data_IF_868017644515
#
_entry.id   IF_868017644515
#
_cell.length_a   1.000
_cell.length_b   1.000
_cell.length_c   1.000
_cell.angle_alpha   90.00
_cell.angle_beta   90.00
_cell.angle_gamma   90.00
#
_symmetry.space_group_name_H-M   'P 1'
#
loop_
_entity.id
_entity.type
_entity.pdbx_description
1 polymer ?
#
# COMPACT_ATOMS: atom_id res chain seq x y z
N UNK A 1 -14.65 23.89 -18.24
CA UNK A 1 -14.24 23.47 -17.19
C UNK A 1 -13.31 24.75 -16.87
N UNK A 2 -13.55 25.05 -15.76
CA UNK A 2 -12.52 26.56 -15.41
C UNK A 2 -10.72 26.35 -15.21
N UNK A 3 -10.07 27.15 -15.63
CA UNK A 3 -8.66 27.05 -15.41
C UNK A 3 -8.45 26.76 -14.03
N UNK A 4 -8.84 26.99 -13.45
CA UNK A 4 -8.44 27.54 -12.06
C UNK A 4 -8.57 25.94 -11.43
N UNK A 5 -10.22 24.82 -11.46
CA UNK A 5 -10.62 24.09 -11.24
C UNK A 5 -9.99 22.58 -12.06
N UNK A 6 -9.51 22.76 -13.66
CA UNK A 6 -8.39 22.52 -13.99
C UNK A 6 -6.79 22.40 -13.43
N UNK A 7 -6.49 23.21 -13.22
CA UNK A 7 -5.32 23.16 -12.51
C UNK A 7 -5.73 22.46 -10.60
N UNK A 8 -6.89 23.29 -10.01
CA UNK A 8 -6.61 22.31 -8.92
C UNK A 8 -6.88 20.68 -9.08
N UNK A 9 -7.99 19.97 -9.71
CA UNK A 9 -7.75 18.98 -9.92
C UNK A 9 -6.67 18.25 -10.69
N UNK A 10 -5.17 18.80 -10.97
CA UNK A 10 -4.09 18.81 -11.67
C UNK A 10 -2.90 18.60 -10.42
N UNK A 11 -3.51 19.45 -9.68
CA UNK A 11 -2.25 19.63 -8.35
C UNK A 11 -2.96 18.32 -7.51
N UNK A 12 -4.42 17.64 -6.94
CA UNK A 12 -4.80 17.28 -6.18
C UNK A 12 -4.60 15.56 -6.98
N UNK A 13 -4.23 15.25 -7.91
CA UNK A 13 -3.79 14.43 -8.64
C UNK A 13 -2.71 14.35 -8.51
N UNK A 14 -1.63 14.81 -8.61
CA UNK A 14 -0.27 15.07 -8.25
C UNK A 14 -0.03 14.85 -6.66
N UNK A 15 -0.83 14.81 -5.91
CA UNK A 15 -0.56 15.05 -4.51
C UNK A 15 -0.80 13.35 -3.98
N UNK A 16 -2.30 13.14 -5.00
CA UNK A 16 -2.73 11.58 -4.69
C UNK A 16 -1.49 10.40 -5.37
N UNK A 17 -1.09 10.85 -6.09
CA UNK A 17 -0.17 10.16 -7.29
C UNK A 17 1.12 9.64 -6.32
N UNK A 18 1.35 10.97 -5.69
CA UNK A 18 3.11 10.75 -4.50
C UNK A 18 2.71 11.21 -3.12
N UNK A 19 2.17 10.17 -2.18
CA UNK A 19 2.16 10.62 -1.32
C UNK A 19 2.97 10.67 -0.02
N UNK A 20 3.76 10.51 -0.90
CA UNK A 20 5.97 10.86 -0.49
C UNK A 20 6.25 12.43 -0.24
N UNK A 21 5.98 13.06 -1.33
CA UNK A 21 6.18 14.08 -1.26
C UNK A 21 5.43 15.57 -0.93
N UNK A 22 6.19 16.12 -0.28
CA UNK A 22 5.91 17.19 0.35
C UNK A 22 4.43 18.07 -0.88
N UNK A 23 3.41 18.94 -0.11
CA UNK A 23 2.68 19.32 -0.97
C UNK A 23 3.30 20.65 -1.63
N UNK A 24 4.26 20.99 -1.70
CA UNK A 24 4.63 22.40 -1.90
C UNK A 24 5.36 21.43 -3.23
N UNK A 25 6.05 20.43 -3.05
CA UNK A 25 6.90 19.46 -4.28
C UNK A 25 5.71 19.62 -5.34
N UNK A 26 4.69 18.83 -5.20
CA UNK A 26 3.52 18.71 -6.42
C UNK A 26 2.70 19.38 -7.01
N UNK A 27 2.66 20.75 -5.78
CA UNK A 27 2.48 22.27 -6.28
C UNK A 27 3.68 22.27 -7.63
N UNK A 28 5.20 22.74 -7.34
CA UNK A 28 5.70 22.95 -8.12
C UNK A 28 6.00 22.03 -9.24
N UNK A 29 5.83 21.08 -9.38
CA UNK A 29 5.37 20.08 -10.45
C UNK A 29 3.89 20.26 -11.51
N UNK A 30 3.19 20.75 -10.63
CA UNK A 30 1.65 20.94 -11.34
C UNK A 30 2.15 22.22 -11.53
N UNK A 31 2.47 23.29 -11.33
CA UNK A 31 2.81 24.53 -11.81
C UNK A 31 3.68 24.63 -12.93
N UNK A 32 4.96 23.83 -13.28
CA UNK A 32 5.85 23.85 -14.24
C UNK A 32 5.02 23.04 -15.85
N UNK A 33 4.17 21.72 -15.28
CA UNK A 33 3.06 21.20 -16.29
C UNK A 33 2.44 21.94 -16.66
N UNK A 34 1.45 22.92 -15.99
CA UNK A 34 0.66 23.53 -16.32
C UNK A 34 1.35 25.07 -17.17
N UNK A 35 2.26 25.82 -16.87
CA UNK A 35 2.97 26.61 -17.56
C UNK A 35 3.42 26.50 -18.82
N UNK A 36 4.41 24.65 -18.90
CA UNK A 36 4.46 24.43 -20.23
C UNK A 36 3.39 24.57 -21.19
N UNK A 37 2.46 23.72 -20.74
CA UNK A 37 0.99 23.36 -21.47
C UNK A 37 0.07 25.03 -22.24
N UNK A 38 0.14 26.09 -21.33
CA UNK A 38 0.21 27.15 -21.18
C UNK A 38 0.60 28.33 -22.50
N UNK A 39 2.42 27.45 -22.68
CA UNK A 39 3.03 28.14 -23.72
C UNK A 39 3.57 27.32 -24.90
N UNK A 40 3.37 26.03 -24.57
CA UNK A 40 3.73 25.13 -25.73
C UNK A 40 2.24 24.55 -27.14
N UNK A 41 1.59 25.12 -26.31
CA UNK A 41 -0.14 24.39 -27.01
C UNK A 41 -1.56 25.35 -27.15
N UNK A 42 -1.95 24.96 -28.21
CA UNK A 42 -2.96 25.87 -28.54
C UNK A 42 -4.17 26.11 -27.26
N UNK A 43 -4.83 26.71 -26.79
CA UNK A 43 -5.86 27.11 -25.66
C UNK A 43 -6.63 25.87 -26.14
N UNK A 44 -7.32 25.40 -26.95
CA UNK A 44 -8.42 24.43 -27.20
C UNK A 44 -7.97 23.19 -26.91
N UNK A 45 -6.94 22.70 -26.96
CA UNK A 45 -6.46 21.52 -26.36
C UNK A 45 -5.85 21.36 -24.99
N UNK A 46 -5.80 22.00 -23.93
CA UNK A 46 -5.30 22.48 -22.84
C UNK A 46 -6.17 21.45 -21.89
N UNK A 47 -7.82 21.26 -22.00
CA UNK A 47 -8.55 20.62 -21.42
C UNK A 47 -8.44 19.17 -21.44
N UNK A 48 -7.82 18.80 -22.57
CA UNK A 48 -7.99 17.21 -22.90
C UNK A 48 -6.08 16.94 -22.64
N UNK A 49 -5.35 17.94 -22.92
CA UNK A 49 -4.30 17.34 -22.10
C UNK A 49 -3.94 17.36 -20.54
N UNK A 50 -4.95 18.01 -20.18
CA UNK A 50 -5.08 18.29 -18.80
C UNK A 50 -5.76 16.48 -17.85
N UNK A 51 -6.82 16.56 -18.55
CA UNK A 51 -7.54 15.44 -18.71
C UNK A 51 -6.07 14.26 -18.82
N UNK A 52 -5.42 13.93 -20.15
CA UNK A 52 -4.80 12.99 -20.00
C UNK A 52 -3.64 13.09 -18.81
N UNK A 53 -3.20 14.02 -18.14
CA UNK A 53 -1.85 14.00 -17.06
C UNK A 53 -2.69 13.35 -15.77
N UNK A 54 -4.11 13.96 -16.01
CA UNK A 54 -4.60 13.24 -13.79
C UNK A 54 -5.27 12.05 -14.11
N UNK A 55 -5.37 11.52 -15.52
CA UNK A 55 -5.74 9.75 -15.78
C UNK A 55 -3.77 9.34 -15.29
N UNK A 56 -3.04 9.39 -16.01
CA UNK A 56 -1.70 8.78 -15.64
C UNK A 56 -1.39 9.14 -14.39
N UNK A 57 -1.95 10.19 -13.70
CA UNK A 57 -1.23 9.68 -12.23
C UNK A 57 -2.26 9.43 -11.53
N UNK A 58 -3.84 9.51 -11.68
CA UNK A 58 -4.64 8.24 -10.80
C UNK A 58 -4.40 6.89 -11.14
N UNK A 59 -3.87 6.76 -12.24
CA UNK A 59 -3.21 5.29 -12.84
C UNK A 59 -1.88 4.81 -11.76
N UNK A 60 -1.07 5.76 -11.35
CA UNK A 60 -0.19 6.26 -11.05
C UNK A 60 -0.55 5.85 -9.40
N UNK A 61 -1.39 6.17 -8.69
CA UNK A 61 -1.90 6.28 -7.33
C UNK A 61 -2.27 5.07 -7.26
N UNK A 62 -2.99 4.25 -8.21
CA UNK A 62 -4.16 3.36 -8.26
C UNK A 62 -3.13 1.95 -8.33
N UNK A 63 -1.68 1.65 -8.74
CA UNK A 63 -1.14 1.03 -8.85
C UNK A 63 -0.25 0.82 -7.31
N UNK A 64 0.19 1.88 -7.05
CA UNK A 64 0.85 1.93 -5.54
C UNK A 64 0.00 1.65 -4.33
N UNK A 65 -1.18 1.82 -4.78
CA UNK A 65 -2.51 1.20 -3.39
C UNK A 65 -2.59 -0.34 -4.11
N UNK A 66 -3.04 -0.69 -5.18
CA UNK A 66 -2.45 -2.29 -5.27
C UNK A 66 -1.70 -3.24 -5.00
N UNK A 67 -0.33 -2.32 -5.07
CA UNK A 67 1.09 -2.83 -4.14
C UNK A 67 0.67 -2.99 -2.80
N UNK A 68 0.53 -1.94 -2.32
CA UNK A 68 0.14 -2.21 -0.73
C UNK A 68 -0.61 -3.09 -0.49
N UNK A 69 -2.12 -3.16 -1.00
CA UNK A 69 -2.75 -4.75 -0.59
C UNK A 69 -2.02 -5.72 -0.50
N UNK A 70 -1.31 -5.54 -1.65
CA UNK A 70 -0.72 -6.96 -2.01
C UNK A 70 0.21 -7.06 -1.24
N UNK A 71 0.61 -6.79 -0.81
CA UNK A 71 1.52 -6.88 0.79
C UNK A 71 1.16 -7.28 1.91
N UNK A 72 -0.17 -6.28 1.97
CA UNK A 72 -1.13 -6.96 3.39
C UNK A 72 -1.31 -8.29 3.19
N UNK A 73 -2.13 -8.74 2.05
CA UNK A 73 -2.73 -9.77 1.47
C UNK A 73 -1.73 -10.72 1.77
N UNK A 74 -0.57 -10.96 1.22
CA UNK A 74 0.51 -12.11 1.49
C UNK A 74 0.95 -11.81 3.13
N UNK A 75 1.16 -10.71 3.88
CA UNK A 75 1.26 -11.17 4.89
C UNK A 75 0.39 -11.79 5.75
N UNK A 76 -1.43 -11.49 5.60
CA UNK A 76 -2.12 -12.31 6.07
C UNK A 76 -1.75 -13.78 6.02
N UNK A 77 -1.93 -13.79 4.54
CA UNK A 77 -2.04 -15.02 4.02
C UNK A 77 -0.73 -16.24 4.99
N UNK A 78 0.72 -15.44 5.20
CA UNK A 78 1.66 -16.47 5.79
C UNK A 78 1.45 -16.49 7.06
N UNK A 79 0.27 -15.97 7.67
CA UNK A 79 -0.20 -16.49 9.14
C UNK A 79 -1.32 -17.51 9.27
N UNK A 80 -1.56 -18.25 8.76
CA UNK A 80 -2.71 -19.41 8.34
C UNK A 80 -1.44 -20.26 9.06
N UNK A 81 -1.10 -21.19 10.36
CA UNK A 81 -0.71 -22.29 10.44
C UNK A 81 -0.98 -23.46 9.44
N UNK A 82 -0.22 -23.90 8.68
CA UNK A 82 -0.73 -25.03 8.05
C UNK A 82 -0.60 -26.17 9.11
N UNK A 83 -1.87 -27.07 9.34
CA UNK A 83 -1.87 -28.15 10.01
C UNK A 83 -0.60 -28.96 9.20
N UNK A 84 0.39 -29.44 10.48
CA UNK A 84 1.52 -30.27 9.90
C UNK A 84 0.77 -31.99 9.80
N UNK A 85 0.72 -32.17 8.63
CA UNK A 85 0.14 -32.87 8.51
C UNK A 85 1.57 -34.09 8.71
N UNK A 86 1.22 -34.46 9.96
CA UNK A 86 2.25 -35.85 10.40
C UNK A 86 2.32 -37.25 9.43
N UNK A 87 3.12 -36.99 8.20
CA UNK A 87 3.20 -38.82 7.99
C UNK A 87 4.84 -39.71 8.46
N UNK A 88 4.24 -40.20 9.14
CA UNK A 88 4.96 -41.18 9.60
C UNK A 88 6.05 -41.71 9.07
N UNK A 89 7.57 -41.88 9.58
CA UNK A 89 8.40 -42.67 8.98
C UNK A 89 8.29 -44.28 8.54
N UNK A 90 9.13 -44.46 7.84
CA UNK A 90 9.37 -45.59 7.02
C UNK A 90 10.59 -45.96 6.02
N UNK A 91 11.57 -46.31 6.21
CA UNK A 91 12.83 -46.84 6.10
C UNK A 91 13.16 -47.46 4.48
N UNK A 92 14.93 -47.71 4.31
CA UNK A 92 15.21 -47.09 3.01
C UNK A 92 15.07 -48.34 2.25
N UNK A 93 15.16 -49.05 0.68
CA UNK A 93 15.79 -49.80 0.19
C UNK A 93 16.47 -49.41 -0.81
N UNK A 94 17.61 -49.85 -1.08
CA UNK A 94 18.68 -50.02 -2.45
C UNK A 94 18.55 -50.62 -3.62
N UNK A 95 19.01 -49.51 -4.27
CA UNK A 95 19.41 -50.50 -5.25
C UNK A 95 20.21 -49.48 -5.94
N UNK A 96 21.42 -50.13 -7.16
CA UNK A 96 21.59 -49.37 -7.58
C UNK A 96 21.66 -49.24 -9.71
N UNK A 97 22.37 -48.43 -9.61
CA UNK A 97 22.74 -48.47 -11.39
C UNK A 97 23.73 -47.47 -11.81
N UNK A 98 24.93 -47.59 -12.08
CA UNK A 98 25.74 -47.04 -13.04
C UNK A 98 25.48 -46.00 -14.31
N UNK A 99 26.29 -44.87 -14.11
CA UNK A 99 26.24 -44.25 -14.69
C UNK A 99 27.54 -42.89 -14.88
N UNK A 100 28.23 -43.47 -15.95
CA UNK A 100 29.47 -42.61 -15.99
C UNK A 100 29.45 -41.44 -16.89
N UNK A 101 30.11 -40.16 -16.00
CA UNK A 101 29.51 -38.80 -17.17
C UNK A 101 30.60 -37.93 -16.14
N UNK A 102 32.35 -38.19 -17.01
CA UNK A 102 33.19 -37.06 -16.61
C UNK A 102 32.51 -35.90 -16.97
N UNK A 103 33.32 -34.52 -16.20
CA UNK A 103 33.88 -33.12 -16.93
C UNK A 103 33.92 -32.26 -15.25
N UNK A 104 35.54 -32.39 -15.35
CA UNK A 104 36.10 -30.81 -15.10
C UNK A 104 35.63 -29.92 -14.15
N UNK A 105 36.15 -29.08 -13.39
CA UNK A 105 36.28 -27.60 -12.77
C UNK A 105 35.92 -27.36 -11.88
N UNK A 106 36.89 -27.15 -10.36
CA UNK A 106 37.26 -25.47 -10.14
C UNK A 106 36.19 -24.84 -9.36
N UNK A 107 36.05 -25.01 -8.06
CA UNK A 107 35.36 -23.56 -7.92
C UNK A 107 35.11 -23.63 -5.86
N UNK A 108 36.66 -23.43 -5.54
CA UNK A 108 36.38 -23.65 -4.21
C UNK A 108 35.84 -21.87 -3.43
N UNK A 109 34.49 -22.17 -2.79
CA UNK A 109 34.12 -20.76 -2.51
C UNK A 109 33.28 -20.84 -1.00
N UNK A 110 34.38 -21.03 0.18
CA UNK A 110 33.94 -21.32 1.22
C UNK A 110 33.34 -19.87 1.72
N UNK A 111 31.75 -19.82 2.07
CA UNK A 111 30.80 -18.70 2.61
C UNK A 111 30.62 -18.89 3.28
N UNK A 112 31.82 -17.99 4.00
CA UNK A 112 31.53 -17.15 5.53
C UNK A 112 29.93 -16.71 5.69
N UNK A 113 29.62 -17.81 7.34
CA UNK A 113 28.07 -17.58 7.59
C UNK A 113 28.87 -15.71 8.68
N UNK A 114 27.53 -15.07 8.05
CA UNK A 114 27.66 -13.79 9.02
C UNK A 114 26.72 -14.48 10.45
N UNK A 115 28.04 -13.97 11.43
CA UNK A 115 26.98 -14.24 12.66
C UNK A 115 25.25 -13.14 13.08
N UNK A 116 24.92 -13.68 13.42
CA UNK A 116 23.70 -12.49 13.41
C UNK A 116 23.77 -12.25 14.86
N UNK A 117 24.16 -10.91 14.97
CA UNK A 117 24.11 -9.79 15.97
C UNK A 117 23.14 -9.81 16.17
N UNK A 118 22.24 -10.14 17.15
CA UNK A 118 20.94 -9.78 17.65
C UNK A 118 20.99 -8.50 18.09
N UNK A 119 20.76 -7.74 17.26
CA UNK A 119 20.15 -6.22 17.75
C UNK A 119 19.13 -6.09 18.25
N UNK A 120 18.68 -6.33 19.27
CA UNK A 120 17.39 -5.74 20.25
C UNK A 120 17.63 -4.48 19.66
N UNK A 121 16.15 -4.25 18.92
CA UNK A 121 15.31 -2.88 18.40
C UNK A 121 14.91 -2.67 19.26
N UNK A 122 15.43 -1.81 20.25
CA UNK A 122 14.28 -0.62 20.90
C UNK A 122 13.53 0.23 19.70
N UNK A 123 12.59 0.09 19.41
CA UNK A 123 11.69 1.14 18.23
C UNK A 123 12.11 2.76 19.06
N UNK A 124 12.45 3.40 18.02
CA UNK A 124 12.78 4.72 18.11
C UNK A 124 11.64 5.11 18.18
N UNK A 125 11.75 6.82 18.80
CA UNK A 125 10.73 7.67 19.75
C UNK A 125 9.55 7.95 18.96
N UNK A 126 9.97 7.80 17.55
CA UNK A 126 8.68 8.35 16.44
C UNK A 126 7.69 7.43 16.26
N UNK A 127 7.81 5.95 16.11
CA UNK A 127 7.42 4.99 15.96
C UNK A 127 6.28 4.54 17.47
N UNK A 128 6.93 5.37 18.88
CA UNK A 128 5.69 4.97 19.49
C UNK A 128 4.76 6.40 19.61
N UNK A 129 5.17 7.57 19.30
CA UNK A 129 3.97 8.85 18.92
C UNK A 129 3.03 8.01 17.66
N UNK A 130 3.38 7.42 16.73
CA UNK A 130 2.36 7.25 15.57
C UNK A 130 1.47 6.15 16.05
N UNK A 131 1.82 4.91 16.68
CA UNK A 131 1.26 3.96 18.19
C UNK A 131 0.52 4.17 18.40
N UNK A 132 0.51 5.66 19.46
CA UNK A 132 -0.49 6.26 20.39
C UNK A 132 -1.50 6.93 19.37
N UNK A 133 -1.05 7.25 18.75
CA UNK A 133 -2.36 8.44 17.70
C UNK A 133 -2.70 7.21 17.10
N UNK A 134 -2.77 6.05 16.28
CA UNK A 134 -3.38 4.97 15.09
C UNK A 134 -4.41 4.62 16.73
N UNK A 135 -4.05 4.60 17.95
CA UNK A 135 -4.88 3.59 18.92
C UNK A 135 -5.76 5.09 19.33
N UNK A 136 -5.51 6.34 19.36
CA UNK A 136 -6.60 6.50 19.65
C UNK A 136 -7.59 7.22 18.46
N UNK A 137 -7.63 7.05 17.36
CA UNK A 137 -8.30 6.80 16.23
C UNK A 137 -9.00 6.01 15.57
N UNK A 138 -8.68 4.89 16.43
CA UNK A 138 -9.32 3.36 16.05
C UNK A 138 -10.50 3.41 17.52
N UNK A 139 -9.93 4.35 18.57
CA UNK A 139 -10.64 4.15 19.43
C UNK A 139 -11.78 5.03 19.44
N UNK A 140 -11.52 6.33 18.68
CA UNK A 140 -12.76 7.16 17.82
C UNK A 140 -13.74 6.49 17.19
N UNK A 141 -13.32 5.78 16.19
CA UNK A 141 -13.74 5.16 15.05
C UNK A 141 -14.93 4.46 16.39
N UNK A 142 -14.82 3.22 17.02
CA UNK A 142 -15.18 2.88 17.08
C UNK A 142 -16.16 3.44 18.33
N UNK A 143 -16.09 4.36 19.00
CA UNK A 143 -17.01 5.43 19.73
C UNK A 143 -18.23 5.52 18.67
N UNK A 144 -17.81 6.26 17.62
CA UNK A 144 -18.78 6.58 16.50
C UNK A 144 -19.88 5.42 15.91
N UNK A 145 -19.04 4.45 15.74
CA UNK A 145 -20.07 3.07 15.19
C UNK A 145 -20.75 2.70 16.36
N UNK A 146 -20.65 3.08 17.74
CA UNK A 146 -21.37 2.93 18.56
C UNK A 146 -22.67 3.60 18.79
N UNK A 147 -22.19 4.94 18.66
CA UNK A 147 -22.93 6.18 18.44
C UNK A 147 -24.23 6.25 17.45
N UNK A 148 -23.95 5.33 16.09
CA UNK A 148 -24.41 5.25 14.88
C UNK A 148 -25.50 4.09 15.31
N UNK A 149 -25.02 2.93 16.24
CA UNK A 149 -25.91 1.72 16.39
C UNK A 149 -27.01 2.78 17.59
N UNK A 150 -26.33 3.13 18.66
CA UNK A 150 -27.19 3.99 19.80
C UNK A 150 -28.42 4.99 18.91
N UNK A 151 -27.92 5.87 17.84
CA UNK A 151 -29.06 6.38 17.43
C UNK A 151 -29.80 5.71 16.70
N UNK A 152 -30.13 4.81 15.95
CA UNK A 152 -30.84 3.96 15.51
C UNK A 152 -32.03 2.77 16.56
N UNK A 153 -31.63 3.34 17.68
CA UNK A 153 -32.73 3.10 18.51
C UNK A 153 -33.43 4.29 19.36
N UNK A 154 -33.55 5.27 18.71
CA UNK A 154 -34.30 6.10 19.58
C UNK A 154 -35.45 6.95 18.57
N UNK A 155 -35.27 6.81 17.23
CA UNK A 155 -36.05 6.70 15.94
C UNK A 155 -37.23 5.99 16.05
N UNK A 156 -37.02 5.22 16.95
CA UNK A 156 -38.25 4.03 16.87
C UNK A 156 -39.54 3.96 17.50
N UNK A 157 -39.75 4.89 18.56
CA UNK A 157 -40.71 5.33 19.70
C UNK A 157 -41.49 6.89 19.54
N UNK A 158 -41.71 7.03 18.34
CA UNK A 158 -42.38 8.22 18.18
C UNK A 158 -43.26 8.20 17.04
N UNK A 159 -44.55 6.95 17.07
CA UNK A 159 -45.24 6.19 16.05
C UNK A 159 -46.14 4.91 16.21
N UNK A 160 -47.11 5.85 17.50
CA UNK A 160 -47.87 4.69 17.75
C UNK A 160 -48.92 5.25 19.34
N UNK A 161 -49.81 6.31 18.95
CA UNK A 161 -50.54 6.41 19.58
C UNK A 161 -51.95 7.58 18.81
N UNK A 162 -52.49 7.45 18.30
CA UNK A 162 -53.76 8.56 18.02
C UNK A 162 -54.24 7.48 16.59
N UNK A 163 -54.96 6.23 16.67
CA UNK A 163 -56.62 6.27 16.12
C UNK A 163 -56.81 4.64 16.13
#
# INVERSE_FOLDING_TARGET
>A
MDHNEMFGDLFKAFVKAYPEKKKSACQAEAILFWNQLKTSEPKDKLPELVRSKIQQLEALALGRQGALMKFWGKAASAASPTPAVSQSRASPSEHGASGSGQSSRKGEAKIAQPSSASCLKRPAPVQQKISEELNEVTAQVLRMKERESAGLMTEGLKGNSSN
#
